data_IF_390186377828
#
_entry.id   IF_390186377828
#
_cell.length_a   1.000
_cell.length_b   1.000
_cell.length_c   1.000
_cell.angle_alpha   90.00
_cell.angle_beta   90.00
_cell.angle_gamma   90.00
#
_symmetry.space_group_name_H-M   'P 1'
#
loop_
_entity.id
_entity.type
_entity.pdbx_description
1 polymer ?
#
# COMPACT_ATOMS: atom_id res chain seq x y z
N UNK A 1 7.29 16.53 1.48
CA UNK A 1 7.65 15.31 1.30
C UNK A 1 8.09 15.26 -0.36
N UNK A 2 9.51 15.55 -0.75
CA UNK A 2 9.59 15.97 -1.98
C UNK A 2 9.66 14.58 -3.08
N UNK A 3 8.59 14.33 -3.81
CA UNK A 3 8.97 13.47 -4.93
C UNK A 3 10.17 13.50 -5.54
N UNK A 4 11.02 12.70 -5.47
CA UNK A 4 11.97 12.69 -5.92
C UNK A 4 12.42 11.22 -6.68
N UNK A 5 12.86 10.92 -7.99
CA UNK A 5 13.12 10.13 -8.22
C UNK A 5 14.37 9.35 -7.51
N UNK A 6 14.20 8.83 -6.34
CA UNK A 6 15.60 8.64 -5.65
C UNK A 6 16.18 7.13 -5.88
N UNK A 7 17.38 6.48 -5.96
CA UNK A 7 17.33 5.38 -5.94
C UNK A 7 17.66 4.83 -4.19
N UNK A 8 16.46 4.36 -3.86
CA UNK A 8 16.50 3.63 -2.01
C UNK A 8 17.60 2.73 -1.88
N UNK A 9 18.47 2.10 -3.15
CA UNK A 9 19.74 1.52 -2.80
C UNK A 9 20.60 2.39 -2.60
N UNK A 10 20.79 3.77 -2.75
CA UNK A 10 21.96 4.72 -2.56
C UNK A 10 22.94 4.91 -1.16
N UNK A 11 23.76 4.52 -0.56
CA UNK A 11 23.98 4.60 0.67
C UNK A 11 24.18 6.13 1.12
N UNK A 12 24.84 7.10 0.10
CA UNK A 12 24.64 8.64 0.12
C UNK A 12 23.80 9.13 0.11
N UNK A 13 22.90 9.13 -0.78
CA UNK A 13 21.47 9.75 -0.21
C UNK A 13 20.61 9.40 0.64
N UNK A 14 20.76 8.17 0.99
CA UNK A 14 20.06 7.37 2.68
C UNK A 14 20.51 8.36 3.79
N UNK A 15 22.08 8.40 4.24
CA UNK A 15 22.60 9.20 4.89
C UNK A 15 21.89 10.61 4.84
N UNK A 16 21.82 11.60 3.57
CA UNK A 16 22.15 12.54 3.98
C UNK A 16 20.05 12.82 4.33
N UNK A 17 19.44 12.19 3.54
CA UNK A 17 18.11 11.83 3.59
C UNK A 17 17.97 11.58 5.74
N UNK A 18 18.72 10.84 6.11
CA UNK A 18 18.82 10.46 7.34
C UNK A 18 19.14 11.64 8.67
N UNK A 19 20.03 12.34 7.76
CA UNK A 19 20.81 13.81 8.69
C UNK A 19 19.63 15.24 8.52
N UNK A 20 18.98 14.91 7.55
CA UNK A 20 17.88 16.07 7.14
C UNK A 20 16.52 15.68 8.09
N UNK A 21 16.76 14.20 7.76
CA UNK A 21 15.41 13.75 8.45
C UNK A 21 15.20 13.89 10.19
N UNK A 22 16.46 13.67 10.32
CA UNK A 22 16.59 13.47 12.05
C UNK A 22 16.77 15.38 12.62
N UNK A 23 17.21 16.35 11.63
CA UNK A 23 16.89 17.65 12.09
C UNK A 23 15.58 18.01 12.43
N UNK A 24 14.76 17.44 11.73
CA UNK A 24 13.20 17.91 11.54
C UNK A 24 12.46 17.33 13.05
N UNK A 25 12.41 16.53 13.81
CA UNK A 25 11.96 16.10 14.75
C UNK A 25 13.06 17.07 16.02
N UNK A 26 13.74 17.65 15.90
CA UNK A 26 14.26 18.05 16.90
C UNK A 26 13.66 19.49 16.59
N UNK A 27 13.53 20.23 15.76
CA UNK A 27 13.07 21.48 15.62
C UNK A 27 11.66 21.14 16.03
N UNK A 28 10.92 20.37 15.65
CA UNK A 28 9.62 19.79 16.34
C UNK A 28 9.70 20.00 18.39
N UNK A 29 10.73 19.63 18.80
CA UNK A 29 10.88 19.40 19.61
C UNK A 29 11.33 20.66 20.25
N UNK A 30 11.85 21.47 19.92
CA UNK A 30 11.88 22.86 20.12
C UNK A 30 10.92 23.63 20.15
N UNK A 31 9.97 24.02 19.08
CA UNK A 31 8.82 24.42 18.81
C UNK A 31 7.96 24.04 19.87
N UNK A 32 7.71 23.04 20.18
CA UNK A 32 6.63 22.62 21.49
C UNK A 32 6.41 22.59 22.47
N UNK A 33 8.24 22.76 23.06
CA UNK A 33 8.79 23.20 24.38
C UNK A 33 8.71 24.39 24.37
N UNK A 34 8.81 25.47 22.88
CA UNK A 34 8.74 27.16 23.27
C UNK A 34 7.44 27.37 23.00
N UNK A 35 6.32 27.33 22.10
CA UNK A 35 5.04 27.32 21.74
C UNK A 35 4.15 26.82 22.35
N UNK A 36 4.13 25.30 22.96
CA UNK A 36 2.97 24.91 23.11
C UNK A 36 2.68 24.68 24.50
N UNK A 37 1.82 25.29 25.59
CA UNK A 37 1.77 24.99 27.14
C UNK A 37 1.79 24.24 27.60
N UNK A 38 2.43 23.33 28.55
CA UNK A 38 2.41 22.32 28.93
C UNK A 38 3.80 21.15 28.79
N UNK A 39 4.06 21.43 27.43
CA UNK A 39 5.39 20.79 26.82
C UNK A 39 6.61 21.61 27.27
N UNK A 40 7.08 22.18 28.36
CA UNK A 40 8.34 22.61 28.54
C UNK A 40 9.28 22.16 28.96
N UNK A 41 9.11 21.09 29.34
CA UNK A 41 9.59 19.68 30.26
C UNK A 41 9.32 18.49 29.38
N UNK A 42 9.21 18.59 27.74
CA UNK A 42 8.41 17.89 27.15
C UNK A 42 10.12 17.28 26.62
N UNK A 43 10.41 16.25 26.00
CA UNK A 43 11.62 15.64 25.85
C UNK A 43 11.56 15.04 24.90
N UNK A 44 12.29 14.61 23.59
CA UNK A 44 12.27 13.40 22.66
C UNK A 44 12.89 12.18 23.77
N UNK A 45 11.66 11.10 23.10
CA UNK A 45 12.48 10.04 24.03
C UNK A 45 12.80 9.29 22.85
N UNK A 46 12.96 9.05 21.55
CA UNK A 46 13.46 7.87 20.88
C UNK A 46 13.11 8.82 19.04
N UNK A 47 14.36 8.47 17.90
CA UNK A 47 13.82 8.64 17.03
C UNK A 47 13.81 7.45 16.23
N UNK A 48 13.84 6.61 15.38
CA UNK A 48 13.45 5.68 14.50
C UNK A 48 15.16 5.46 13.90
N UNK A 49 16.01 3.93 14.29
CA UNK A 49 17.01 3.59 13.35
C UNK A 49 17.08 4.06 11.95
N UNK A 50 16.35 3.74 11.15
CA UNK A 50 16.35 4.63 9.62
C UNK A 50 15.05 5.38 9.42
N UNK A 51 15.81 6.12 8.13
CA UNK A 51 15.16 6.68 7.06
C UNK A 51 13.66 5.92 6.89
N UNK A 52 12.39 6.14 6.65
CA UNK A 52 11.51 5.35 6.25
C UNK A 52 11.46 5.63 4.83
N UNK A 53 11.36 4.54 4.22
CA UNK A 53 11.27 4.90 2.39
C UNK A 53 9.88 4.32 2.27
N UNK A 54 8.78 5.57 1.69
CA UNK A 54 7.39 5.41 1.39
C UNK A 54 7.36 4.74 0.17
N UNK A 55 8.23 4.75 -0.67
CA UNK A 55 7.94 4.12 -2.19
C UNK A 55 8.96 3.97 -2.84
N UNK A 56 8.95 2.72 -3.49
CA UNK A 56 10.02 2.54 -4.40
C UNK A 56 9.93 1.72 -5.54
N UNK A 57 10.56 0.42 -6.35
CA UNK A 57 10.18 -0.27 -7.57
C UNK A 57 8.78 -0.81 -7.26
N UNK A 58 8.06 -0.88 -8.42
CA UNK A 58 6.91 -1.73 -8.77
C UNK A 58 7.08 -2.85 -9.80
N UNK A 59 6.25 -3.94 -9.48
CA UNK A 59 6.51 -4.61 -11.22
C UNK A 59 5.36 -4.10 -11.59
N UNK A 60 5.61 -4.43 -13.25
CA UNK A 60 4.83 -4.66 -13.82
C UNK A 60 3.92 -5.96 -13.91
N UNK A 61 2.80 -6.03 -13.35
CA UNK A 61 2.05 -7.50 -13.59
C UNK A 61 0.96 -7.42 -14.26
N UNK A 62 0.25 -8.58 -14.51
CA UNK A 62 -0.65 -9.00 -16.12
C UNK A 62 -2.02 -7.96 -15.90
N UNK A 63 -1.88 -7.19 -14.74
CA UNK A 63 -2.79 -5.50 -14.84
C UNK A 63 -2.11 -4.74 -13.84
N UNK A 64 -1.95 -3.44 -14.09
CA UNK A 64 -1.64 -2.58 -13.28
C UNK A 64 -3.35 -1.56 -12.85
N UNK A 65 -3.12 -1.75 -11.24
CA UNK A 65 -4.53 -0.84 -10.57
C UNK A 65 -4.28 0.59 -11.05
N UNK A 66 -5.25 1.09 -11.49
CA UNK A 66 -4.74 3.10 -12.39
C UNK A 66 -5.55 3.81 -11.05
N UNK A 67 -5.41 4.54 -11.29
CA UNK A 67 -6.04 5.82 -10.60
C UNK A 67 -7.75 6.07 -10.80
N UNK A 68 -8.23 5.63 -11.88
CA UNK A 68 -9.42 5.48 -12.62
C UNK A 68 -10.29 4.31 -11.86
N UNK A 69 -9.50 3.24 -11.78
CA UNK A 69 -10.23 2.23 -11.16
C UNK A 69 -10.42 2.44 -9.69
N UNK A 70 -9.39 3.44 -8.76
CA UNK A 70 -9.67 3.65 -7.24
C UNK A 70 -10.77 4.53 -7.24
N UNK A 71 -10.92 5.88 -7.82
CA UNK A 71 -11.97 6.97 -8.20
C UNK A 71 -13.31 6.41 -8.34
N UNK A 72 -13.26 5.22 -9.17
CA UNK A 72 -14.63 4.17 -9.83
C UNK A 72 -15.18 3.14 -8.86
N UNK A 73 -14.46 2.98 -7.68
CA UNK A 73 -14.11 1.64 -7.07
C UNK A 73 -14.72 0.86 -7.61
N UNK A 74 -13.84 0.10 -8.43
CA UNK A 74 -14.33 -1.10 -9.97
C UNK A 74 -14.23 -1.84 -9.26
N UNK A 75 -15.43 -2.95 -9.77
CA UNK A 75 -14.97 -4.47 -9.10
C UNK A 75 -14.54 -4.89 -10.12
N UNK A 76 -13.72 -6.21 -9.64
CA UNK A 76 -12.89 -7.34 -10.43
C UNK A 76 -13.73 -8.84 -10.81
N UNK A 77 -13.71 -9.52 -11.56
CA UNK A 77 -13.97 -10.82 -11.21
C UNK A 77 -13.03 -11.49 -11.17
N UNK A 78 -11.78 -10.92 -10.49
CA UNK A 78 -10.36 -12.05 -9.56
C UNK A 78 -10.05 -11.22 -8.39
N UNK A 79 -10.94 -10.15 -7.59
CA UNK A 79 -10.65 -9.37 -7.05
C UNK A 79 -10.23 -9.88 -5.80
N UNK A 80 -9.27 -10.18 -4.69
CA UNK A 80 -8.86 -10.50 -3.76
C UNK A 80 -8.78 -9.72 -2.57
N UNK A 81 -8.55 -8.47 -2.66
CA UNK A 81 -8.75 -7.90 -1.18
C UNK A 81 -9.34 -6.24 -1.48
N UNK A 82 -9.82 -5.66 -0.57
CA UNK A 82 -10.54 -4.44 -0.91
C UNK A 82 -10.05 -3.70 -0.28
N UNK A 83 -10.17 -1.85 -0.78
CA UNK A 83 -9.28 -0.66 -0.40
C UNK A 83 -10.37 0.37 -0.51
N UNK A 84 -11.35 0.63 0.69
CA UNK A 84 -11.83 2.41 1.24
C UNK A 84 -10.90 3.72 1.23
N UNK A 85 -9.32 3.57 1.46
CA UNK A 85 -8.79 4.63 1.60
C UNK A 85 -8.63 5.54 0.31
N UNK A 86 -8.85 6.92 0.37
CA UNK A 86 -8.69 7.66 -0.45
C UNK A 86 -7.44 7.49 -1.29
N UNK A 87 -7.16 8.41 -2.62
CA UNK A 87 -5.46 8.57 -3.11
C UNK A 87 -4.71 9.80 -2.29
N UNK A 88 -3.89 9.59 -1.48
CA UNK A 88 -3.49 10.49 -0.60
C UNK A 88 -1.89 11.10 -1.41
N UNK A 89 -1.93 12.35 -1.75
CA UNK A 89 -1.33 12.87 -3.25
C UNK A 89 -0.31 13.58 -2.19
N UNK A 90 1.16 13.64 -2.20
CA UNK A 90 2.15 14.52 -1.43
C UNK A 90 3.06 14.61 -2.61
N UNK A 91 2.83 15.61 -3.03
CA UNK A 91 3.17 16.67 -3.93
C UNK A 91 4.51 17.74 -3.22
N UNK A 92 5.26 18.04 -3.71
CA UNK A 92 5.97 19.11 -3.74
C UNK A 92 5.63 20.51 -2.93
N UNK A 93 5.01 20.32 -2.05
CA UNK A 93 3.89 21.77 -1.73
C UNK A 93 4.04 21.43 0.31
N UNK A 94 3.07 22.73 0.06
CA UNK A 94 2.55 22.73 1.69
C UNK A 94 1.32 21.81 1.73
N UNK A 95 0.78 21.30 0.95
CA UNK A 95 -0.73 21.00 1.13
C UNK A 95 -0.75 19.40 0.57
N UNK A 96 -1.58 18.28 1.33
CA UNK A 96 -1.69 16.97 1.03
C UNK A 96 -3.02 17.00 -0.01
N UNK A 97 -3.02 16.59 -1.51
CA UNK A 97 -4.29 16.24 -2.33
C UNK A 97 -4.77 15.01 -1.45
N UNK A 98 -6.34 15.32 -1.20
CA UNK A 98 -7.27 13.63 -1.09
C UNK A 98 -8.25 13.70 -2.02
N UNK A 99 -8.30 12.64 -2.65
CA UNK A 99 -9.26 12.22 -3.67
C UNK A 99 -10.34 10.95 -2.94
N UNK A 100 -11.04 11.00 -3.14
CA UNK A 100 -12.34 10.13 -2.33
C UNK A 100 -12.75 9.58 -3.38
N UNK A 101 -12.96 7.75 -3.36
CA UNK A 101 -13.64 7.31 -4.07
C UNK A 101 -15.41 7.10 -3.63
N UNK A 102 -16.12 6.81 -4.68
CA UNK A 102 -17.46 6.84 -3.78
C UNK A 102 -18.12 6.61 -1.85
N UNK A 103 -18.74 7.33 -1.56
CA UNK A 103 -18.81 6.86 -0.49
C UNK A 103 -19.70 5.33 -0.13
N UNK A 104 -18.62 4.88 1.26
CA UNK A 104 -19.06 3.27 1.27
C UNK A 104 -18.96 2.03 0.31
N UNK A 105 -18.33 2.70 -0.65
CA UNK A 105 -17.26 2.17 -1.78
C UNK A 105 -15.86 1.48 -1.39
N UNK A 106 -15.78 0.79 -2.27
CA UNK A 106 -14.11 -0.01 -2.12
C UNK A 106 -13.85 -0.45 -3.35
N UNK A 107 -12.48 -0.21 -3.80
CA UNK A 107 -12.09 -0.71 -5.24
C UNK A 107 -11.38 -2.19 -4.62
N UNK A 108 -11.35 -2.74 -5.83
CA UNK A 108 -11.02 -4.59 -5.87
C UNK A 108 -9.51 -4.47 -5.77
N UNK A 109 -9.08 -5.56 -5.24
CA UNK A 109 -7.21 -5.41 -5.27
C UNK A 109 -6.97 -6.68 -6.80
N UNK A 110 -7.19 -6.54 -7.95
CA UNK A 110 -7.47 -7.70 -8.56
C UNK A 110 -6.07 -8.58 -8.52
N UNK A 111 -6.39 -10.07 -8.64
CA UNK A 111 -5.24 -10.97 -8.65
C UNK A 111 -4.08 -10.98 -9.80
N UNK A 112 -4.85 -10.70 -10.61
CA UNK A 112 -3.41 -10.59 -11.87
C UNK A 112 -2.38 -9.00 -11.85
N UNK A 113 -2.86 -8.04 -10.87
CA UNK A 113 -1.79 -7.06 -9.89
C UNK A 113 -0.49 -7.28 -9.35
N UNK A 114 -0.71 -9.03 -8.87
CA UNK A 114 0.37 -9.68 -7.45
C UNK A 114 1.20 -10.70 -9.09
N UNK A 115 0.46 -10.87 -10.03
CA UNK A 115 1.13 -11.78 -11.19
C UNK A 115 2.23 -10.93 -11.75
N UNK A 116 3.34 -11.06 -11.95
CA UNK A 116 4.83 -10.31 -12.68
C UNK A 116 4.92 -10.77 -14.10
N UNK A 117 4.33 -9.64 -15.03
CA UNK A 117 4.03 -10.23 -16.10
C UNK A 117 5.24 -10.51 -17.22
N UNK A 118 6.38 -9.93 -16.74
CA UNK A 118 7.53 -10.57 -17.31
C UNK A 118 8.44 -11.72 -16.58
N UNK A 119 7.78 -12.78 -15.75
CA UNK A 119 8.31 -13.37 -15.29
C UNK A 119 7.18 -14.84 -14.94
N UNK A 120 7.67 -15.90 -15.82
CA UNK A 120 6.84 -16.76 -14.65
C UNK A 120 7.10 -17.08 -13.48
N UNK A 121 6.29 -17.95 -12.44
CA UNK A 121 6.58 -18.84 -11.38
C UNK A 121 6.77 -17.60 -10.35
N UNK A 122 6.49 -16.21 -10.26
CA UNK A 122 6.91 -14.94 -9.99
C UNK A 122 5.46 -14.63 -9.51
N UNK A 123 5.39 -14.31 -7.50
CA UNK A 123 4.28 -13.25 -7.29
C UNK A 123 4.75 -12.32 -6.64
N UNK A 124 4.21 -11.31 -6.37
CA UNK A 124 4.53 -10.27 -5.25
C UNK A 124 2.91 -9.88 -4.46
N UNK A 125 3.73 -9.28 -3.18
CA UNK A 125 2.36 -8.33 -2.35
C UNK A 125 3.19 -7.59 -1.53
N UNK A 126 2.42 -6.40 -1.67
CA UNK A 126 2.39 -5.24 -0.81
C UNK A 126 2.93 -4.36 -1.60
N UNK A 127 3.97 -3.39 -1.19
CA UNK A 127 4.22 -1.81 -1.84
C UNK A 127 4.85 -2.43 -3.10
N UNK A 128 5.58 -3.54 -3.73
CA UNK A 128 5.89 -3.92 -4.85
C UNK A 128 4.69 -3.98 -6.06
N UNK A 129 3.50 -4.26 -5.38
CA UNK A 129 2.33 -5.07 -6.55
C UNK A 129 2.18 -3.41 -7.23
N UNK A 130 1.80 -4.26 -8.97
CA UNK A 130 1.47 -3.42 -10.02
C UNK A 130 0.17 -2.46 -10.11
N UNK A 131 0.47 -1.45 -9.85
CA UNK A 131 -0.18 -0.22 -10.22
C UNK A 131 0.48 1.44 -10.33
N UNK A 132 -0.45 2.27 -10.61
CA UNK A 132 0.21 3.45 -11.11
C UNK A 132 0.33 4.30 -9.59
N UNK A 133 1.43 4.92 -9.72
CA UNK A 133 1.88 6.09 -8.31
C UNK A 133 0.31 6.38 -7.88
N UNK A 134 -0.18 6.98 -8.35
CA UNK A 134 -2.00 7.68 -7.61
C UNK A 134 -2.85 6.72 -7.21
N UNK A 135 -2.76 5.15 -7.96
CA UNK A 135 -3.78 3.65 -7.05
C UNK A 135 -2.74 3.39 -5.97
N UNK A 136 -1.26 3.54 -6.14
CA UNK A 136 -0.44 2.86 -5.35
C UNK A 136 -0.63 4.00 -3.49
N UNK A 137 -0.84 5.10 -3.59
CA UNK A 137 -0.94 5.85 -2.99
C UNK A 137 -2.12 5.39 -1.32
N UNK A 138 -3.04 5.10 -2.91
CA UNK A 138 -4.61 4.33 -1.76
C UNK A 138 -3.89 2.97 -1.55
N UNK A 139 -3.77 2.11 -1.98
CA UNK A 139 -3.85 0.68 -1.98
C UNK A 139 -2.94 0.34 -1.74
N UNK A 140 -1.59 0.66 -0.87
CA UNK A 140 -0.49 0.13 -0.08
C UNK A 140 -0.75 0.43 1.54
N UNK A 141 -1.68 0.53 2.12
CA UNK A 141 -1.89 0.35 3.39
C UNK A 141 -1.51 -0.63 4.20
N UNK A 142 -1.15 -0.60 5.30
CA UNK A 142 -1.11 -2.03 6.20
C UNK A 142 -1.76 -3.53 5.76
N UNK A 143 -3.31 -2.73 5.80
CA UNK A 143 -4.35 -3.93 5.43
C UNK A 143 -4.37 -4.41 4.30
N UNK A 144 -3.91 -3.27 3.72
CA UNK A 144 -4.02 -4.14 1.95
C UNK A 144 -2.92 -4.50 1.60
N UNK A 145 -1.74 -4.88 2.23
CA UNK A 145 -0.67 -5.50 2.61
C UNK A 145 -0.62 -6.99 2.88
N UNK A 146 -1.40 -6.89 3.53
CA UNK A 146 -1.61 -8.04 4.52
C UNK A 146 -2.37 -8.77 3.67
N UNK A 147 -3.69 -8.79 3.21
CA UNK A 147 -4.82 -8.46 2.15
C UNK A 147 -3.95 -9.56 1.23
N UNK A 148 -3.28 -8.88 0.16
CA UNK A 148 -2.48 -9.26 -0.69
C UNK A 148 -1.24 -10.18 -0.32
N UNK A 149 -0.74 -10.20 1.17
CA UNK A 149 0.13 -10.70 1.15
C UNK A 149 -0.78 -12.55 1.44
N UNK A 150 -2.00 -12.17 2.08
CA UNK A 150 -2.51 -13.55 2.47
C UNK A 150 -2.88 -14.61 0.52
N UNK A 151 -3.43 -13.64 0.12
CA UNK A 151 -3.65 -14.41 -1.47
C UNK A 151 -2.74 -14.38 -1.87
N UNK A 152 -1.60 -13.88 -2.09
CA UNK A 152 -0.54 -14.08 -3.03
C UNK A 152 -0.11 -15.21 -2.14
N UNK A 153 0.06 -15.20 -1.13
CA UNK A 153 0.69 -17.14 -0.56
C UNK A 153 0.32 -18.00 -0.48
N UNK A 154 -1.29 -17.78 -0.41
CA UNK A 154 -2.17 -19.01 -0.55
C UNK A 154 -1.92 -18.87 -2.33
N UNK A 155 -2.14 -18.25 -3.44
CA UNK A 155 -2.43 -18.72 -4.50
C UNK A 155 -0.82 -19.28 -5.12
N UNK A 156 0.00 -19.21 -4.45
CA UNK A 156 1.62 -19.67 -4.31
C UNK A 156 1.31 -21.24 -4.04
N UNK A 157 0.99 -21.64 -3.14
CA UNK A 157 0.75 -23.12 -2.02
C UNK A 157 -0.57 -23.35 -3.44
N UNK A 158 -1.64 -23.04 -3.55
CA UNK A 158 -2.34 -23.80 -5.29
C UNK A 158 -1.39 -24.09 -6.20
N UNK A 159 -0.28 -22.88 -6.89
CA UNK A 159 0.22 -23.11 -8.09
C UNK A 159 1.27 -24.34 -8.19
N UNK A 160 1.97 -24.09 -6.27
CA UNK A 160 2.75 -25.06 -6.01
C UNK A 160 2.50 -26.85 -6.09
N UNK A 161 1.06 -26.84 -5.49
CA UNK A 161 0.58 -28.24 -4.86
C UNK A 161 -0.03 -28.44 -6.71
N UNK A 162 -0.40 -27.95 -7.33
CA UNK A 162 -1.11 -28.61 -8.96
C UNK A 162 0.58 -28.48 -10.03
N UNK A 163 1.52 -27.99 -9.55
CA UNK A 163 2.65 -28.36 -10.43
C UNK A 163 2.38 -26.87 -11.94
N UNK A 164 1.92 -25.86 -11.69
CA UNK A 164 1.27 -24.96 -12.75
C UNK A 164 1.45 -23.54 -12.14
N UNK A 165 1.57 -22.64 -13.20
CA UNK A 165 2.19 -21.31 -12.94
C UNK A 165 1.28 -20.38 -12.31
N UNK A 166 1.27 -19.53 -11.27
CA UNK A 166 0.66 -18.89 -10.14
C UNK A 166 -0.61 -18.14 -11.28
N UNK A 167 -0.28 -17.59 -12.81
CA UNK A 167 -1.07 -17.75 -13.71
C UNK A 167 -2.38 -18.31 -13.73
N UNK A 168 -2.04 -19.74 -14.05
CA UNK A 168 -3.13 -21.06 -14.09
C UNK A 168 -4.31 -21.35 -12.80
N UNK A 169 -3.72 -20.61 -11.68
CA UNK A 169 -4.43 -20.41 -10.76
C UNK A 169 -5.87 -20.02 -10.45
N UNK A 170 -6.89 -21.38 -10.57
CA UNK A 170 -8.42 -20.99 -10.62
C UNK A 170 -8.33 -19.80 -9.33
N UNK A 171 -8.92 -18.82 -9.74
CA UNK A 171 -9.11 -17.14 -8.67
C UNK A 171 -10.45 -17.74 -8.11
N UNK A 172 -11.78 -18.50 -8.47
CA UNK A 172 -12.40 -18.72 -7.98
C UNK A 172 -12.02 -19.66 -6.44
N UNK A 173 -11.63 -20.36 -6.81
CA UNK A 173 -10.89 -21.19 -6.01
C UNK A 173 -10.16 -20.55 -4.33
N UNK A 174 -9.14 -20.08 -5.19
CA UNK A 174 -8.54 -19.40 -4.76
C UNK A 174 -9.36 -17.93 -3.66
N UNK A 175 -10.53 -17.45 -4.18
CA UNK A 175 -11.29 -16.27 -3.42
C UNK A 175 -12.30 -17.33 -2.50
N UNK A 176 -12.72 -18.50 -2.81
CA UNK A 176 -13.56 -19.33 -1.86
C UNK A 176 -12.61 -19.99 -1.07
N UNK A 177 -11.25 -19.97 -0.74
CA UNK A 177 -10.55 -20.28 0.01
C UNK A 177 -9.93 -18.99 1.23
N UNK A 178 -10.08 -17.80 0.41
CA UNK A 178 -9.75 -16.55 1.17
C UNK A 178 -10.47 -16.23 1.98
N UNK A 179 -11.86 -16.83 1.31
CA UNK A 179 -13.42 -16.35 2.44
C UNK A 179 -13.58 -17.42 3.39
N UNK A 180 -12.97 -18.61 3.91
CA UNK A 180 -13.22 -19.70 4.41
C UNK A 180 -11.92 -19.56 5.36
N UNK A 181 -10.84 -18.82 5.37
CA UNK A 181 -9.59 -18.34 5.78
C UNK A 181 -10.40 -16.92 6.84
N UNK A 182 -11.55 -16.19 6.34
CA UNK A 182 -11.77 -15.39 6.92
C UNK A 182 -11.69 -13.68 6.42
N UNK A 183 -11.25 -13.83 4.96
CA UNK A 183 -11.24 -12.51 4.38
C UNK A 183 -12.49 -12.24 3.79
N UNK A 184 -12.54 -10.65 3.43
CA UNK A 184 -13.37 -9.64 3.35
C UNK A 184 -13.33 -9.43 1.85
N UNK A 185 -14.24 -9.83 0.94
CA UNK A 185 -13.84 -9.74 -0.36
C UNK A 185 -14.99 -9.04 -0.87
N UNK A 186 -16.13 -8.66 -0.40
CA UNK A 186 -17.16 -8.23 -1.14
C UNK A 186 -17.93 -6.96 0.50
N UNK A 187 -18.21 -6.19 0.16
CA UNK A 187 -18.85 -5.10 1.10
C UNK A 187 -19.87 -5.76 1.78
N UNK A 188 -20.36 -6.09 2.69
CA UNK A 188 -21.64 -6.31 3.41
C UNK A 188 -22.62 -5.30 3.75
N UNK A 189 -24.06 -5.27 3.41
CA UNK A 189 -24.66 -4.04 3.71
C UNK A 189 -23.81 -2.99 5.09
N UNK A 190 -24.09 -1.64 5.04
CA UNK A 190 -23.58 -0.55 5.66
C UNK A 190 -24.23 -1.18 7.12
N UNK A 191 -23.01 -1.51 8.25
CA UNK A 191 -23.72 -1.27 9.65
C UNK A 191 -24.00 -0.01 10.35
N UNK A 192 -25.36 -0.19 9.92
CA UNK A 192 -25.89 1.34 10.43
C UNK A 192 -25.67 1.91 11.62
N UNK A 193 -24.71 3.01 11.11
CA UNK A 193 -24.26 3.86 12.53
C UNK A 193 -25.50 3.98 13.68
N UNK A 194 -25.97 3.54 14.46
CA UNK A 194 -26.51 4.17 15.65
C UNK A 194 -26.76 5.67 16.17
#
# INVERSE_FOLDING_TARGET
>A
MTELFVNATDPDFLTGAEIAGRRQPLEYVRFLADKVPGYERGRLATLSTQIGVRETRRVYGDYRLTRDDVLSAIRFDDGVGLCGAPIEDHHAGADTRWQYLPDGQAVEIPYRTLVVRDAANVLVAGRCFSATHDAHASVRSMAQCMAMGQATGTAAAMAAAAGSDPRDVAVDALRARLVADGAILRLTEPVRAE
#
